data_IF_134057705422
#
_entry.id   IF_134057705422
#
_cell.length_a   1.000
_cell.length_b   1.000
_cell.length_c   1.000
_cell.angle_alpha   90.00
_cell.angle_beta   90.00
_cell.angle_gamma   90.00
#
_symmetry.space_group_name_H-M   'P 1'
#
loop_
_entity.id
_entity.type
_entity.pdbx_description
1 polymer ?
#
# COMPACT_ATOMS: atom_id res chain seq x y z
N UNK A 1 -5.10 -100.20 5.39
CA UNK A 1 -3.92 -101.09 5.44
C UNK A 1 -2.49 -100.43 5.76
N UNK A 2 -2.27 -100.60 6.91
CA UNK A 2 -1.72 -101.04 7.23
C UNK A 2 -0.31 -100.45 6.98
N UNK A 3 0.74 -100.22 7.38
CA UNK A 3 1.44 -100.59 8.79
C UNK A 3 2.80 -99.74 8.47
N UNK A 4 3.50 -99.27 9.63
CA UNK A 4 4.18 -99.95 10.77
C UNK A 4 5.55 -99.46 11.00
N UNK A 5 6.48 -98.64 11.36
CA UNK A 5 7.19 -98.72 12.76
C UNK A 5 8.79 -98.69 11.87
N UNK A 6 9.83 -97.76 12.33
CA UNK A 6 10.11 -97.76 13.59
C UNK A 6 11.87 -97.14 13.69
N UNK A 7 12.40 -96.94 15.02
CA UNK A 7 13.60 -96.81 15.10
C UNK A 7 15.01 -96.31 14.63
N UNK A 8 15.54 -95.04 14.89
CA UNK A 8 16.95 -95.09 16.21
C UNK A 8 17.27 -93.23 16.11
N UNK A 9 17.26 -93.29 17.62
CA UNK A 9 18.69 -92.78 18.25
C UNK A 9 19.49 -92.39 17.47
N UNK A 10 20.14 -91.16 17.39
CA UNK A 10 21.86 -91.00 17.49
C UNK A 10 21.75 -89.38 17.62
N UNK A 11 21.91 -89.66 19.08
CA UNK A 11 22.46 -87.96 19.80
C UNK A 11 23.89 -87.35 18.77
N UNK A 12 23.85 -86.08 18.53
CA UNK A 12 24.50 -85.12 17.99
C UNK A 12 24.77 -84.01 18.85
N UNK A 13 25.01 -83.63 20.02
CA UNK A 13 24.92 -81.93 19.98
C UNK A 13 26.06 -81.08 18.93
N UNK A 14 24.90 -80.24 17.96
CA UNK A 14 25.46 -79.26 17.40
C UNK A 14 25.77 -78.04 18.11
N UNK A 15 26.29 -77.44 18.74
CA UNK A 15 26.07 -76.01 19.37
C UNK A 15 26.38 -75.08 18.04
N UNK A 16 25.00 -74.59 18.15
CA UNK A 16 24.88 -73.21 16.91
C UNK A 16 24.92 -72.03 17.75
N UNK A 17 26.61 -71.62 17.51
CA UNK A 17 26.33 -70.33 17.79
C UNK A 17 25.35 -69.20 16.88
N UNK A 18 24.26 -68.86 17.66
CA UNK A 18 23.61 -68.05 17.23
C UNK A 18 23.98 -67.01 16.73
N UNK A 19 23.82 -66.66 15.54
CA UNK A 19 23.75 -65.26 14.39
C UNK A 19 22.97 -64.25 14.86
N UNK A 20 22.90 -63.22 15.16
CA UNK A 20 22.23 -62.31 15.32
C UNK A 20 21.48 -62.05 14.18
N UNK A 21 20.59 -62.13 13.92
CA UNK A 21 20.01 -61.48 12.41
C UNK A 21 19.73 -59.96 12.64
N UNK A 22 20.65 -58.71 12.17
CA UNK A 22 20.28 -57.88 12.79
C UNK A 22 18.88 -57.37 12.14
N UNK A 23 17.75 -56.75 13.28
CA UNK A 23 16.41 -55.97 12.83
C UNK A 23 16.27 -55.51 11.88
N UNK A 24 16.33 -56.09 10.99
CA UNK A 24 15.80 -55.47 9.33
C UNK A 24 14.94 -54.25 9.62
N UNK A 25 13.72 -54.78 10.32
CA UNK A 25 12.77 -53.80 10.65
C UNK A 25 13.19 -52.18 11.52
N UNK A 26 13.78 -52.48 12.30
CA UNK A 26 14.59 -51.67 12.86
C UNK A 26 15.87 -50.60 12.10
N UNK A 27 16.45 -51.02 11.07
CA UNK A 27 17.39 -50.30 10.19
C UNK A 27 16.50 -49.64 8.84
N UNK A 28 15.28 -50.53 8.71
CA UNK A 28 13.76 -50.01 7.72
C UNK A 28 12.91 -48.60 8.41
N UNK A 29 12.99 -48.55 9.67
CA UNK A 29 12.27 -47.20 10.59
C UNK A 29 13.81 -46.26 10.38
N UNK A 30 15.01 -46.60 10.59
CA UNK A 30 15.42 -45.18 10.51
C UNK A 30 15.82 -44.68 9.17
N UNK A 31 16.20 -45.44 8.41
CA UNK A 31 16.44 -44.85 6.94
C UNK A 31 14.64 -44.66 6.20
N UNK A 32 13.72 -44.60 6.61
CA UNK A 32 12.45 -44.13 6.43
C UNK A 32 12.58 -42.50 7.49
N UNK A 33 13.05 -42.39 8.37
CA UNK A 33 13.36 -41.34 8.83
C UNK A 33 14.20 -40.73 8.63
N UNK A 34 15.41 -40.49 8.14
CA UNK A 34 16.69 -40.10 7.45
C UNK A 34 16.11 -39.60 6.17
N UNK A 35 15.36 -40.08 5.18
CA UNK A 35 14.50 -39.80 4.47
C UNK A 35 13.55 -38.73 4.19
N UNK A 36 12.72 -38.88 5.35
CA UNK A 36 12.00 -37.60 5.40
C UNK A 36 12.48 -36.73 6.31
N UNK A 37 13.71 -36.27 6.65
CA UNK A 37 14.89 -35.42 6.83
C UNK A 37 15.05 -35.05 6.13
N UNK A 38 15.88 -35.59 5.11
CA UNK A 38 15.77 -35.12 4.17
C UNK A 38 15.74 -34.87 2.82
N UNK A 39 14.07 -34.86 3.05
CA UNK A 39 13.00 -34.14 2.17
C UNK A 39 12.64 -32.89 2.96
N UNK A 40 12.58 -32.94 4.28
CA UNK A 40 12.24 -31.78 5.01
C UNK A 40 13.15 -30.66 4.61
N UNK A 41 14.58 -31.29 4.33
CA UNK A 41 15.59 -30.36 4.39
C UNK A 41 15.68 -29.71 2.89
N UNK A 42 15.36 -30.44 2.10
CA UNK A 42 15.53 -30.16 0.80
C UNK A 42 14.15 -29.06 0.62
N UNK A 43 13.07 -29.70 0.99
CA UNK A 43 12.17 -28.69 0.88
C UNK A 43 12.19 -27.34 1.96
N UNK A 44 12.82 -27.12 2.40
CA UNK A 44 13.52 -26.14 3.15
C UNK A 44 14.40 -25.52 2.50
N UNK A 45 15.45 -25.82 1.37
CA UNK A 45 16.47 -25.10 0.42
C UNK A 45 15.63 -24.88 -0.79
N UNK A 46 14.22 -25.05 -1.31
CA UNK A 46 14.10 -24.61 -2.10
C UNK A 46 12.39 -24.04 -1.75
N UNK A 47 12.57 -23.08 -0.41
CA UNK A 47 11.43 -22.20 -0.49
C UNK A 47 10.89 -21.76 -2.16
N UNK A 48 10.09 -22.03 -2.54
CA UNK A 48 9.21 -21.21 -3.78
C UNK A 48 8.88 -19.97 -3.05
N UNK A 49 9.27 -19.12 -4.18
CA UNK A 49 9.24 -17.30 -3.39
C UNK A 49 8.06 -17.29 -3.78
N UNK A 50 7.36 -16.71 -2.67
CA UNK A 50 6.19 -16.36 -2.19
C UNK A 50 5.56 -15.41 -3.60
N UNK A 51 4.20 -15.20 -3.22
CA UNK A 51 3.40 -14.21 -4.71
C UNK A 51 3.90 -13.26 -4.10
N UNK A 52 4.13 -12.08 -3.45
CA UNK A 52 4.61 -11.21 -2.95
C UNK A 52 6.26 -11.45 -3.33
N UNK A 53 6.71 -11.95 -3.22
CA UNK A 53 8.40 -11.86 -3.62
C UNK A 53 8.69 -12.47 -5.66
N UNK A 54 7.33 -12.44 -6.40
CA UNK A 54 7.32 -12.82 -7.36
C UNK A 54 7.26 -11.58 -7.66
N UNK A 55 5.90 -11.08 -7.16
CA UNK A 55 5.54 -9.66 -7.85
C UNK A 55 6.40 -8.47 -7.46
N UNK A 56 7.27 -8.29 -6.49
CA UNK A 56 8.22 -7.43 -6.39
C UNK A 56 9.59 -7.50 -7.32
N UNK A 57 10.49 -8.97 -7.81
CA UNK A 57 10.90 -9.17 -8.54
C UNK A 57 10.43 -8.91 -9.81
N UNK A 58 8.96 -9.01 -10.07
CA UNK A 58 8.46 -8.46 -11.96
C UNK A 58 8.69 -7.39 -11.78
N UNK A 59 7.97 -6.48 -10.71
CA UNK A 59 8.45 -5.19 -10.77
C UNK A 59 9.80 -4.49 -10.92
N UNK A 60 10.61 -4.98 -10.55
CA UNK A 60 11.94 -4.41 -10.32
C UNK A 60 12.62 -4.97 -11.97
N UNK A 61 12.18 -5.77 -12.19
CA UNK A 61 12.59 -5.80 -13.86
C UNK A 61 11.96 -5.14 -14.84
N UNK A 62 10.51 -4.97 -14.85
CA UNK A 62 9.38 -3.55 -15.15
C UNK A 62 9.74 -2.20 -15.38
N UNK A 63 10.46 -1.76 -13.77
CA UNK A 63 10.75 -0.63 -13.86
C UNK A 63 12.29 -0.41 -14.55
N UNK A 64 13.31 -1.18 -14.53
CA UNK A 64 14.41 -1.18 -15.52
C UNK A 64 14.11 -1.80 -16.96
N UNK A 65 13.21 -2.01 -17.48
CA UNK A 65 12.97 -2.39 -18.21
C UNK A 65 13.70 -1.68 -19.57
N UNK A 66 13.02 0.01 -19.59
CA UNK A 66 13.58 1.30 -20.67
C UNK A 66 14.76 0.77 -20.90
N UNK A 67 15.96 0.65 -19.59
CA UNK A 67 16.89 1.43 -19.53
C UNK A 67 18.06 0.14 -20.45
N UNK A 68 16.83 -1.12 -20.03
CA UNK A 68 17.54 -2.82 -20.37
C UNK A 68 17.40 -2.60 -22.09
N UNK A 69 16.19 -2.69 -22.62
CA UNK A 69 15.93 -2.07 -24.42
C UNK A 69 16.96 -1.26 -24.87
N UNK A 70 17.26 0.12 -24.17
CA UNK A 70 17.78 0.55 -25.04
C UNK A 70 19.68 0.21 -24.95
N UNK A 71 19.57 -0.33 -23.94
CA UNK A 71 21.33 -1.11 -24.18
C UNK A 71 21.56 -2.22 -24.56
N UNK A 72 20.36 -3.11 -24.82
CA UNK A 72 20.22 -4.14 -25.64
C UNK A 72 19.99 -3.62 -27.47
N UNK A 73 20.36 -2.41 -27.45
CA UNK A 73 20.20 -1.70 -29.38
C UNK A 73 18.67 -1.58 -29.79
N UNK A 74 17.88 -1.29 -28.43
CA UNK A 74 16.68 -1.33 -29.08
C UNK A 74 16.48 0.46 -29.01
N UNK A 75 17.74 1.20 -29.53
CA UNK A 75 17.38 2.27 -29.16
C UNK A 75 16.89 3.49 -30.28
N UNK A 76 16.63 3.07 -31.52
CA UNK A 76 16.20 3.23 -32.62
C UNK A 76 14.50 3.29 -32.49
N UNK A 77 13.83 2.47 -32.07
CA UNK A 77 12.75 1.97 -31.95
C UNK A 77 12.26 2.92 -30.39
N UNK A 78 13.12 2.93 -29.73
CA UNK A 78 13.11 4.05 -27.86
C UNK A 78 13.11 5.30 -28.14
N UNK A 79 12.96 5.63 -29.69
CA UNK A 79 13.45 7.62 -30.38
C UNK A 79 12.34 8.51 -28.67
N UNK A 80 13.71 9.08 -28.32
CA UNK A 80 12.98 10.24 -27.64
C UNK A 80 11.19 10.72 -28.00
N UNK A 81 10.26 10.67 -27.62
CA UNK A 81 9.02 11.15 -27.60
C UNK A 81 9.21 12.46 -28.72
N UNK A 82 8.99 12.59 -29.63
CA UNK A 82 8.41 14.16 -30.55
C UNK A 82 7.19 14.51 -29.59
N UNK A 83 7.25 15.84 -29.94
CA UNK A 83 5.52 16.96 -29.73
C UNK A 83 4.32 16.12 -29.95
N UNK A 84 3.45 16.30 -29.17
CA UNK A 84 2.17 15.54 -28.63
C UNK A 84 1.46 15.92 -29.78
N UNK A 85 0.82 15.53 -30.88
CA UNK A 85 -0.30 15.77 -31.79
C UNK A 85 -1.30 15.66 -31.02
N UNK A 86 -2.77 16.43 -30.84
CA UNK A 86 -4.04 16.21 -30.85
C UNK A 86 -4.83 15.71 -32.08
N UNK A 87 -5.54 14.79 -31.83
CA UNK A 87 -6.29 14.06 -33.18
C UNK A 87 -7.63 14.70 -32.59
N UNK A 88 -7.96 15.37 -33.39
CA UNK A 88 -9.77 15.87 -33.88
C UNK A 88 -9.90 16.67 -32.35
N UNK A 89 -11.22 17.45 -32.40
CA UNK A 89 -11.24 18.53 -31.28
C UNK A 89 -10.69 18.51 -29.91
N UNK A 90 -10.28 19.19 -29.63
CA UNK A 90 -10.42 19.45 -27.46
C UNK A 90 -11.41 19.76 -27.30
N UNK A 91 -11.60 18.54 -26.12
CA UNK A 91 -13.00 19.73 -25.43
C UNK A 91 -12.51 20.39 -23.76
N UNK A 92 -12.82 21.13 -24.04
CA UNK A 92 -12.49 22.14 -22.02
C UNK A 92 -13.42 21.73 -21.04
N UNK A 93 -13.13 20.93 -20.01
CA UNK A 93 -13.74 20.67 -19.17
C UNK A 93 -13.72 22.53 -18.17
N UNK A 94 -15.19 22.25 -17.98
CA UNK A 94 -15.34 23.45 -17.21
C UNK A 94 -15.29 23.63 -15.54
N UNK A 95 -15.15 22.44 -15.47
CA UNK A 95 -14.90 21.98 -13.72
C UNK A 95 -13.69 21.82 -13.62
N UNK A 96 -12.52 21.97 -14.21
CA UNK A 96 -11.33 21.68 -13.74
C UNK A 96 -10.18 22.72 -14.96
N UNK A 97 -10.83 23.34 -15.89
CA UNK A 97 -10.51 24.24 -16.51
C UNK A 97 -9.44 23.89 -17.42
N UNK A 98 -9.37 22.44 -17.52
CA UNK A 98 -7.89 21.76 -18.44
C UNK A 98 -9.22 21.14 -19.54
N UNK A 99 -7.70 21.09 -20.47
CA UNK A 99 -8.19 20.69 -21.71
C UNK A 99 -8.27 19.44 -22.36
N UNK A 100 -8.89 18.54 -22.89
CA UNK A 100 -9.13 16.84 -23.26
C UNK A 100 -8.56 16.73 -24.62
N UNK A 101 -7.92 15.99 -25.17
CA UNK A 101 -7.43 15.62 -26.48
C UNK A 101 -6.99 13.72 -26.37
N UNK A 102 -7.42 13.44 -27.72
CA UNK A 102 -7.18 12.16 -28.09
C UNK A 102 -5.54 12.55 -29.10
N UNK A 103 -4.73 11.38 -28.92
CA UNK A 103 -3.39 11.14 -29.58
C UNK A 103 -3.13 9.73 -29.36
N UNK A 104 -2.25 9.35 -30.36
CA UNK A 104 -1.54 8.27 -30.44
C UNK A 104 -0.23 8.20 -30.91
N UNK A 105 0.74 7.28 -30.41
CA UNK A 105 1.91 7.31 -30.68
C UNK A 105 2.78 6.18 -30.36
N UNK A 106 3.93 5.33 -31.23
CA UNK A 106 4.73 4.01 -31.29
C UNK A 106 4.45 4.04 -29.69
N UNK A 107 4.32 2.42 -29.16
CA UNK A 107 4.72 2.42 -27.62
C UNK A 107 5.78 2.45 -27.48
N UNK A 108 7.05 2.11 -28.38
CA UNK A 108 8.38 2.51 -27.77
C UNK A 108 8.65 4.09 -26.93
N UNK A 109 7.60 5.10 -27.98
CA UNK A 109 7.70 6.59 -27.83
C UNK A 109 6.95 6.62 -26.07
N UNK A 110 5.47 6.22 -26.17
CA UNK A 110 4.43 6.23 -24.82
C UNK A 110 5.63 5.58 -23.97
N UNK A 111 6.31 4.58 -23.55
CA UNK A 111 6.93 4.26 -22.14
C UNK A 111 8.01 5.00 -21.77
N UNK A 112 8.60 5.80 -22.59
CA UNK A 112 9.22 6.68 -22.78
C UNK A 112 8.91 7.74 -22.01
N UNK A 113 7.62 8.14 -22.06
CA UNK A 113 7.35 9.47 -21.69
C UNK A 113 6.49 9.13 -20.21
N UNK A 114 6.35 7.89 -20.18
CA UNK A 114 5.84 7.58 -18.65
C UNK A 114 6.72 6.55 -17.74
N UNK A 115 6.90 6.89 -16.51
CA UNK A 115 7.78 6.32 -15.77
C UNK A 115 6.83 5.69 -14.69
N UNK A 116 6.89 4.45 -14.50
CA UNK A 116 6.46 3.64 -13.48
C UNK A 116 6.50 4.37 -12.25
N UNK A 117 7.73 5.03 -12.19
CA UNK A 117 8.14 5.29 -10.41
C UNK A 117 7.45 6.52 -10.31
N UNK A 118 7.75 7.34 -11.47
CA UNK A 118 6.78 8.75 -11.27
C UNK A 118 5.16 9.04 -11.32
N UNK A 119 4.44 7.58 -11.12
CA UNK A 119 3.22 7.32 -10.91
C UNK A 119 2.80 7.06 -9.69
N UNK A 120 3.44 7.44 -8.46
CA UNK A 120 3.15 7.06 -7.14
C UNK A 120 1.95 7.55 -6.49
N UNK A 121 1.09 8.42 -7.32
CA UNK A 121 -0.34 8.38 -6.88
C UNK A 121 -0.99 6.87 -7.66
N UNK A 122 -0.81 6.69 -8.18
CA UNK A 122 -1.49 5.31 -8.81
C UNK A 122 -1.79 4.13 -7.92
N UNK A 123 -2.25 2.87 -8.20
CA UNK A 123 -2.23 1.55 -7.14
C UNK A 123 -1.19 1.02 -7.33
N UNK A 124 -0.33 0.35 -6.62
CA UNK A 124 0.88 -1.10 -6.22
C UNK A 124 0.26 -1.91 -7.85
N UNK A 125 1.16 -2.16 -8.00
CA UNK A 125 1.28 -3.23 -9.31
C UNK A 125 0.44 -4.93 -8.51
N UNK A 126 -0.51 -5.18 -9.16
CA UNK A 126 -1.42 -6.27 -9.03
C UNK A 126 -0.21 -7.63 -9.76
N UNK A 127 -0.07 -8.54 -9.11
CA UNK A 127 0.56 -9.65 -9.49
C UNK A 127 -0.47 -10.15 -11.05
N UNK A 128 -0.19 -9.41 -11.72
CA UNK A 128 -0.21 -9.48 -13.18
C UNK A 128 -0.42 -11.27 -13.78
N UNK A 129 0.56 -11.56 -13.29
CA UNK A 129 0.90 -13.23 -14.21
C UNK A 129 0.23 -13.88 -13.70
N UNK A 130 -1.00 -13.86 -12.44
CA UNK A 130 -2.26 -14.63 -11.80
C UNK A 130 -3.30 -14.14 -11.84
N UNK A 131 -3.60 -13.07 -12.72
CA UNK A 131 -4.97 -12.30 -12.17
C UNK A 131 -5.14 -12.93 -13.71
N UNK A 132 -6.14 -13.67 -13.85
CA UNK A 132 -7.77 -13.91 -15.23
C UNK A 132 -7.35 -12.59 -16.07
N UNK A 133 -7.62 -11.16 -15.57
CA UNK A 133 -8.04 -10.42 -16.56
C UNK A 133 -6.40 -9.60 -17.31
N UNK A 134 -5.49 -9.33 -15.95
CA UNK A 134 -4.37 -8.78 -17.18
C UNK A 134 -3.89 -9.86 -17.40
N UNK A 135 -4.04 -11.22 -17.40
CA UNK A 135 -3.28 -12.42 -18.49
C UNK A 135 -4.10 -12.14 -19.65
N UNK A 136 -5.10 -12.15 -19.39
CA UNK A 136 -5.76 -11.99 -21.02
C UNK A 136 -5.34 -11.08 -21.57
N UNK A 137 -5.66 -9.11 -21.01
CA UNK A 137 -5.01 -8.23 -21.66
C UNK A 137 -3.40 -8.44 -21.94
N UNK A 138 -2.60 -9.01 -21.20
CA UNK A 138 -1.07 -8.97 -22.43
C UNK A 138 -1.60 -10.15 -22.90
N UNK A 139 -1.84 -11.22 -23.09
CA UNK A 139 -1.89 -11.89 -24.42
C UNK A 139 -2.24 -11.45 -25.14
N UNK A 140 -3.97 -10.70 -25.38
CA UNK A 140 -4.31 -9.71 -26.13
C UNK A 140 -3.85 -8.49 -26.91
N UNK A 141 -3.15 -8.25 -26.05
CA UNK A 141 -1.60 -7.18 -27.09
C UNK A 141 -0.55 -7.89 -27.19
N UNK A 142 -0.30 -8.93 -26.98
CA UNK A 142 1.08 -9.89 -27.62
C UNK A 142 -0.22 -10.44 -29.42
N UNK A 143 -1.34 -10.58 -29.14
CA UNK A 143 -1.81 -11.47 -30.61
C UNK A 143 -2.60 -10.24 -31.21
N UNK A 144 -2.18 -9.01 -30.84
CA UNK A 144 -2.74 -7.77 -31.75
C UNK A 144 -3.83 -7.05 -31.72
N UNK A 145 -4.41 -7.32 -30.20
CA UNK A 145 -5.96 -6.97 -30.49
C UNK A 145 -5.73 -5.32 -29.84
N UNK A 146 -6.59 -4.62 -30.10
CA UNK A 146 -6.67 -3.07 -29.76
C UNK A 146 -6.68 -2.98 -28.00
N UNK A 147 -6.06 -2.00 -27.58
CA UNK A 147 -5.91 -1.76 -26.53
C UNK A 147 -7.33 -0.95 -25.55
N UNK A 148 -7.76 -0.93 -24.85
CA UNK A 148 -8.13 0.37 -24.36
C UNK A 148 -7.59 1.67 -23.98
N UNK A 149 -7.88 2.63 -24.49
CA UNK A 149 -7.22 4.21 -24.36
C UNK A 149 -6.97 4.42 -22.37
N UNK A 150 -5.84 4.69 -22.51
CA UNK A 150 -5.36 5.00 -21.30
C UNK A 150 -5.41 6.16 -21.22
N UNK A 151 -5.73 7.09 -19.92
CA UNK A 151 -5.65 8.68 -19.78
C UNK A 151 -4.71 8.95 -19.04
N UNK A 152 -4.01 10.24 -19.57
CA UNK A 152 -2.48 10.94 -18.78
C UNK A 152 -3.03 12.05 -18.62
N UNK A 153 -2.19 13.01 -17.60
CA UNK A 153 -1.98 14.16 -17.99
C UNK A 153 -1.02 14.65 -17.71
N UNK A 154 -0.87 15.82 -18.67
CA UNK A 154 0.51 16.41 -18.87
C UNK A 154 0.57 17.53 -17.98
N UNK A 155 1.62 17.53 -16.91
CA UNK A 155 1.77 18.52 -15.99
C UNK A 155 3.51 19.23 -15.97
N UNK A 156 3.18 21.03 -15.98
CA UNK A 156 4.13 21.36 -16.08
C UNK A 156 4.73 21.63 -14.23
N UNK A 157 5.99 21.58 -14.15
CA UNK A 157 6.38 21.98 -12.53
C UNK A 157 6.33 23.25 -12.18
N UNK A 158 5.40 24.30 -12.38
CA UNK A 158 5.46 25.82 -12.87
C UNK A 158 3.65 25.77 -12.41
N UNK A 159 3.15 24.65 -12.49
CA UNK A 159 1.45 24.70 -12.98
C UNK A 159 1.21 24.65 -13.84
N UNK A 160 -0.06 24.22 -14.10
CA UNK A 160 -0.47 23.73 -15.76
C UNK A 160 0.19 24.38 -17.03
N UNK A 161 0.04 23.11 -17.61
CA UNK A 161 0.79 23.20 -18.85
C UNK A 161 -0.18 24.09 -20.14
N UNK A 162 0.19 25.25 -20.38
CA UNK A 162 -0.72 26.00 -21.09
C UNK A 162 -0.83 25.42 -22.68
N UNK A 163 0.75 24.56 -23.17
CA UNK A 163 0.76 23.88 -24.36
C UNK A 163 1.89 22.80 -24.55
N UNK A 164 1.35 21.59 -24.97
CA UNK A 164 1.88 20.64 -25.45
C UNK A 164 3.11 20.49 -25.82
N UNK A 165 3.65 21.85 -26.33
CA UNK A 165 4.97 21.94 -26.74
C UNK A 165 6.32 22.22 -25.90
N UNK A 166 5.88 22.54 -24.89
CA UNK A 166 6.57 22.61 -23.61
C UNK A 166 7.64 21.41 -23.17
N UNK A 167 9.11 21.21 -23.60
CA UNK A 167 10.06 20.53 -23.14
C UNK A 167 10.15 19.98 -21.91
N UNK A 168 9.24 20.50 -21.10
CA UNK A 168 9.63 20.55 -19.10
C UNK A 168 8.46 19.93 -18.76
N UNK A 169 7.38 19.28 -19.38
CA UNK A 169 6.06 18.62 -19.24
C UNK A 169 6.69 17.15 -18.61
N UNK A 170 6.11 16.77 -17.34
CA UNK A 170 6.02 15.82 -17.10
C UNK A 170 4.66 15.15 -17.14
N UNK A 171 4.47 13.88 -17.29
CA UNK A 171 3.29 12.65 -18.03
C UNK A 171 3.23 11.94 -16.43
N UNK A 172 1.85 12.30 -16.08
CA UNK A 172 1.26 11.42 -15.05
C UNK A 172 -0.01 10.90 -15.86
N UNK A 173 -0.59 9.08 -15.45
CA UNK A 173 -1.03 8.36 -15.41
C UNK A 173 -2.15 8.45 -14.85
N UNK A 174 -3.61 9.21 -15.12
CA UNK A 174 -4.41 9.24 -14.33
C UNK A 174 -5.53 8.04 -14.29
N UNK A 175 -5.79 7.33 -15.61
CA UNK A 175 -6.25 5.90 -15.30
C UNK A 175 -5.06 4.73 -16.54
N UNK A 176 -4.45 3.99 -16.20
CA UNK A 176 -4.19 2.85 -17.05
C UNK A 176 -2.88 2.57 -16.76
N UNK A 177 -2.29 3.03 -15.31
CA UNK A 177 -1.11 1.88 -14.57
C UNK A 177 -1.05 0.69 -15.27
N UNK A 178 -1.79 -0.16 -14.94
CA UNK A 178 -2.22 -1.71 -14.63
C UNK A 178 -2.06 -1.78 -16.37
N UNK A 179 -2.49 -1.26 -17.42
CA UNK A 179 -2.44 -1.14 -18.89
C UNK A 179 -1.03 -1.06 -18.81
N UNK A 180 -0.21 -0.08 -18.58
CA UNK A 180 1.39 -0.08 -19.30
C UNK A 180 2.13 -1.22 -18.35
N UNK A 181 1.71 -1.93 -17.25
CA UNK A 181 2.60 -2.98 -16.89
C UNK A 181 1.83 -4.04 -17.87
N UNK A 182 0.57 -3.95 -18.11
CA UNK A 182 0.68 -5.10 -19.46
C UNK A 182 1.19 -4.87 -20.34
N UNK A 183 1.20 -3.78 -21.12
CA UNK A 183 2.40 -3.53 -22.61
C UNK A 183 3.95 -3.92 -21.57
N UNK A 184 4.96 -3.25 -20.60
CA UNK A 184 6.03 -3.56 -20.30
C UNK A 184 6.14 -5.32 -20.19
N UNK A 185 5.34 -6.07 -19.41
CA UNK A 185 5.21 -6.97 -19.34
C UNK A 185 5.45 -8.21 -20.58
N UNK A 186 4.15 -7.52 -21.32
CA UNK A 186 4.10 -8.14 -23.34
C UNK A 186 5.70 -8.40 -24.22
N UNK A 187 6.04 -7.00 -23.78
CA UNK A 187 7.25 -6.69 -24.38
C UNK A 187 8.47 -7.63 -23.37
N UNK A 188 8.39 -7.70 -22.00
CA UNK A 188 9.38 -8.50 -21.66
C UNK A 188 9.16 -10.12 -21.78
N UNK A 189 8.17 -10.60 -21.96
CA UNK A 189 7.56 -12.26 -22.26
C UNK A 189 8.32 -12.59 -24.05
N UNK A 190 7.83 -11.68 -24.71
CA UNK A 190 8.71 -11.07 -26.37
C UNK A 190 9.88 -11.44 -26.28
N UNK A 191 10.72 -10.74 -25.55
CA UNK A 191 12.29 -10.51 -25.44
C UNK A 191 12.70 -11.64 -24.87
N UNK A 192 12.47 -11.62 -23.21
CA UNK A 192 13.76 -12.54 -22.89
C UNK A 192 12.84 -14.00 -22.53
N UNK A 193 11.87 -14.37 -22.75
CA UNK A 193 11.04 -15.80 -23.35
C UNK A 193 11.00 -16.62 -21.98
N UNK A 194 11.81 -17.68 -22.63
CA UNK A 194 11.69 -19.03 -21.17
C UNK A 194 12.94 -18.51 -20.19
N UNK A 195 13.69 -17.51 -20.29
CA UNK A 195 14.60 -16.81 -19.60
C UNK A 195 14.08 -16.61 -18.19
N UNK A 196 12.88 -15.65 -18.73
CA UNK A 196 12.17 -15.23 -17.52
C UNK A 196 12.01 -16.26 -16.57
N UNK A 197 11.80 -17.32 -16.92
CA UNK A 197 11.40 -18.75 -15.88
C UNK A 197 12.80 -19.10 -15.12
N UNK A 198 13.92 -19.07 -15.78
CA UNK A 198 15.35 -19.25 -15.58
C UNK A 198 15.27 -18.12 -14.39
N UNK A 199 15.03 -17.12 -14.69
CA UNK A 199 16.01 -16.23 -13.35
C UNK A 199 14.86 -15.94 -12.53
N UNK A 200 13.80 -16.85 -12.21
CA UNK A 200 12.72 -16.89 -11.52
C UNK A 200 12.08 -15.64 -11.49
N UNK A 201 12.14 -15.18 -12.30
CA UNK A 201 10.83 -13.69 -12.01
C UNK A 201 9.29 -14.32 -12.46
N UNK A 202 9.26 -14.90 -13.22
CA UNK A 202 7.56 -15.66 -13.32
C UNK A 202 7.99 -17.13 -13.40
N UNK A 203 6.62 -17.44 -12.92
CA UNK A 203 6.51 -18.98 -13.08
C UNK A 203 6.16 -19.96 -13.90
N UNK A 204 6.60 -20.99 -13.99
CA UNK A 204 6.55 -21.70 -15.46
C UNK A 204 5.17 -21.82 -16.07
N UNK A 205 3.97 -22.13 -14.88
CA UNK A 205 2.87 -22.16 -15.31
C UNK A 205 1.85 -20.99 -16.00
N UNK A 206 2.62 -19.61 -15.73
CA UNK A 206 2.83 -18.37 -15.86
C UNK A 206 3.36 -18.26 -17.52
N UNK A 207 4.88 -18.55 -17.97
CA UNK A 207 5.29 -19.00 -18.87
C UNK A 207 4.10 -19.57 -19.90
N UNK A 208 3.59 -20.87 -19.36
CA UNK A 208 2.57 -21.77 -20.66
C UNK A 208 1.79 -20.96 -20.99
N UNK A 209 1.02 -20.19 -20.29
CA UNK A 209 -0.02 -19.54 -21.03
C UNK A 209 0.00 -18.85 -22.30
N UNK A 210 1.36 -17.86 -22.33
CA UNK A 210 1.61 -17.32 -23.17
C UNK A 210 2.77 -17.56 -24.29
N UNK A 211 3.44 -18.82 -23.92
CA UNK A 211 4.19 -19.73 -25.32
C UNK A 211 3.55 -19.53 -26.27
N UNK A 212 2.44 -19.99 -26.60
CA UNK A 212 2.20 -20.60 -27.75
C UNK A 212 2.37 -18.84 -28.48
N UNK A 213 1.23 -17.79 -28.03
CA UNK A 213 1.25 -16.23 -28.39
C UNK A 213 2.60 -15.95 -28.86
N UNK A 214 3.57 -15.66 -27.71
CA UNK A 214 4.37 -15.58 -28.18
C UNK A 214 5.56 -16.35 -29.48
N UNK A 215 5.61 -17.29 -29.20
CA UNK A 215 6.53 -18.16 -30.55
C UNK A 215 5.59 -17.74 -31.38
N UNK A 216 4.50 -17.63 -32.23
CA UNK A 216 4.44 -16.97 -33.22
C UNK A 216 4.81 -15.89 -33.50
N UNK A 217 5.03 -15.05 -32.68
CA UNK A 217 5.65 -13.95 -33.37
C UNK A 217 6.92 -14.18 -33.78
N UNK A 218 7.44 -14.98 -34.01
CA UNK A 218 9.17 -15.66 -34.71
C UNK A 218 10.08 -14.84 -34.09
N UNK A 219 11.55 -14.57 -34.44
CA UNK A 219 12.72 -14.20 -33.78
C UNK A 219 12.04 -12.97 -32.47
N UNK A 220 12.61 -13.30 -31.47
CA UNK A 220 12.52 -12.35 -30.42
C UNK A 220 12.75 -11.08 -30.56
N UNK A 221 13.94 -10.71 -31.42
CA UNK A 221 14.42 -8.79 -31.52
C UNK A 221 13.29 -8.24 -32.29
N UNK A 222 12.81 -8.78 -33.47
CA UNK A 222 12.25 -8.64 -34.48
C UNK A 222 10.97 -8.64 -33.97
N UNK A 223 10.42 -9.44 -33.52
CA UNK A 223 8.84 -9.25 -32.45
C UNK A 223 9.10 -8.03 -31.65
N UNK A 224 10.14 -7.95 -30.79
CA UNK A 224 10.12 -7.00 -29.74
C UNK A 224 10.18 -5.98 -30.27
N UNK A 225 11.04 -5.19 -31.36
CA UNK A 225 10.39 -4.07 -32.31
C UNK A 225 9.33 -3.64 -32.58
N UNK A 226 9.12 -4.75 -33.63
CA UNK A 226 7.16 -4.91 -34.03
C UNK A 226 6.45 -4.17 -32.81
N UNK A 227 6.04 -4.84 -31.73
CA UNK A 227 5.28 -4.54 -30.54
C UNK A 227 5.62 -2.81 -29.93
N UNK A 228 7.51 -2.55 -29.62
CA UNK A 228 7.51 -1.19 -29.44
C UNK A 228 6.82 -0.26 -30.77
N UNK A 229 7.05 -0.60 -32.03
CA UNK A 229 6.32 0.22 -33.28
C UNK A 229 4.78 0.34 -32.74
N UNK A 230 4.18 -0.52 -32.32
CA UNK A 230 2.70 -0.48 -32.49
C UNK A 230 1.97 0.63 -31.82
N UNK A 231 1.27 1.36 -32.58
CA UNK A 231 0.25 2.29 -32.18
C UNK A 231 -0.33 2.03 -30.77
N UNK A 232 -0.15 3.22 -29.70
CA UNK A 232 -1.26 3.18 -28.75
C UNK A 232 -2.02 4.31 -28.91
N UNK A 233 -3.17 4.27 -29.01
CA UNK A 233 -3.79 5.40 -28.05
C UNK A 233 -4.06 5.68 -26.45
N UNK A 234 -4.41 6.68 -26.46
CA UNK A 234 -4.43 7.40 -24.87
C UNK A 234 -5.24 9.21 -25.21
N UNK A 235 -6.04 9.32 -24.36
CA UNK A 235 -6.51 10.53 -23.85
C UNK A 235 -5.72 11.02 -23.31
N UNK A 236 -5.52 12.82 -23.17
CA UNK A 236 -4.66 12.99 -22.48
C UNK A 236 -5.17 14.76 -22.13
N UNK A 237 -5.31 14.68 -20.91
CA UNK A 237 -5.40 15.80 -19.98
C UNK A 237 -4.74 17.21 -19.75
N UNK A 238 -4.38 18.18 -19.97
CA UNK A 238 -3.38 19.21 -19.71
C UNK A 238 -4.08 20.63 -19.94
N UNK A 239 -3.28 21.65 -19.35
CA UNK A 239 -3.57 22.82 -19.18
C UNK A 239 -4.50 22.89 -17.17
N UNK A 240 -4.20 21.68 -16.59
CA UNK A 240 -5.24 21.68 -15.18
C UNK A 240 -3.76 21.88 -14.26
N UNK A 241 -3.97 21.99 -13.29
CA UNK A 241 -3.63 21.89 -11.74
C UNK A 241 -3.45 20.75 -11.20
N UNK A 242 -2.99 21.13 -10.10
CA UNK A 242 -2.64 19.38 -9.57
C UNK A 242 -4.01 18.83 -8.83
N UNK A 243 -4.91 19.97 -8.33
CA UNK A 243 -6.36 20.14 -7.67
C UNK A 243 -7.31 18.73 -9.51
N UNK A 244 -7.30 19.74 -10.36
CA UNK A 244 -7.54 19.05 -11.29
C UNK A 244 -7.10 17.82 -11.87
N UNK A 245 -5.76 17.46 -11.54
CA UNK A 245 -5.28 15.84 -11.90
C UNK A 245 -6.24 15.02 -10.98
N UNK A 246 -5.98 15.37 -9.97
CA UNK A 246 -6.08 14.61 -8.65
C UNK A 246 -8.13 14.29 -8.57
N UNK A 247 -8.55 15.32 -8.66
CA UNK A 247 -10.31 15.51 -9.09
C UNK A 247 -10.21 13.90 -10.11
N UNK A 248 -9.69 14.15 -11.44
CA UNK A 248 -9.70 12.96 -12.70
C UNK A 248 -9.27 11.76 -12.23
N UNK A 249 -8.09 11.67 -10.74
CA UNK A 249 -7.50 10.26 -10.52
C UNK A 249 -8.69 9.53 -9.78
N UNK A 250 -9.25 10.15 -8.89
CA UNK A 250 -10.61 10.28 -8.30
C UNK A 250 -11.62 9.80 -8.74
N UNK A 251 -12.21 9.86 -9.88
CA UNK A 251 -13.43 9.87 -10.78
C UNK A 251 -13.10 9.01 -11.42
N UNK A 252 -12.17 8.37 -12.23
CA UNK A 252 -11.70 7.78 -13.33
C UNK A 252 -11.20 6.44 -12.35
N UNK A 253 -10.74 6.39 -11.64
CA UNK A 253 -10.39 4.86 -10.20
C UNK A 253 -11.56 4.86 -9.50
N UNK A 254 -12.64 5.92 -9.93
CA UNK A 254 -14.09 5.55 -8.59
C UNK A 254 -14.48 3.86 -9.32
N UNK A 255 -14.49 3.81 -10.83
CA UNK A 255 -15.47 2.89 -11.66
C UNK A 255 -15.46 1.50 -11.87
N UNK A 256 -14.22 1.40 -11.54
CA UNK A 256 -13.87 -0.21 -11.87
C UNK A 256 -13.25 -1.14 -10.40
N UNK A 257 -12.44 -1.07 -10.00
CA UNK A 257 -11.93 -1.30 -8.40
C UNK A 257 -11.40 -0.43 -8.05
N UNK A 258 -12.65 -0.06 -7.08
CA UNK A 258 -12.68 1.01 -6.58
C UNK A 258 -11.44 1.39 -5.65
N UNK A 259 -11.23 2.45 -5.87
CA UNK A 259 -10.02 3.13 -4.74
C UNK A 259 -10.42 3.12 -3.17
N UNK A 260 -9.32 2.33 -2.32
CA UNK A 260 -10.08 2.84 -0.86
C UNK A 260 -10.35 4.38 -1.29
N UNK A 261 -10.97 4.54 0.06
CA UNK A 261 -11.35 6.04 0.35
C UNK A 261 -10.17 6.53 1.23
N UNK A 262 -9.39 5.66 2.02
CA UNK A 262 -8.26 6.07 2.24
C UNK A 262 -7.38 6.60 1.88
N UNK A 263 -7.32 5.63 0.39
CA UNK A 263 -5.94 5.95 -0.51
C UNK A 263 -6.79 7.39 -1.45
N UNK A 264 -7.97 7.42 -1.38
CA UNK A 264 -8.54 8.51 -2.20
C UNK A 264 -7.95 9.67 -1.56
N UNK A 265 -8.50 9.65 -0.17
CA UNK A 265 -7.74 10.99 0.69
C UNK A 265 -6.34 11.31 0.73
N UNK A 266 -5.41 10.36 0.87
CA UNK A 266 -3.83 10.29 0.41
C UNK A 266 -3.49 11.00 -0.81
N UNK A 267 -4.22 10.74 -1.78
CA UNK A 267 -4.15 11.33 -3.28
C UNK A 267 -4.03 13.02 -3.03
N UNK A 268 -4.96 13.23 -2.63
CA UNK A 268 -6.27 14.59 -2.07
C UNK A 268 -5.35 15.47 -1.56
N UNK A 269 -4.73 14.79 -0.45
CA UNK A 269 -3.83 15.39 0.55
C UNK A 269 -2.74 15.30 0.50
N UNK A 270 -2.25 14.88 -0.33
CA UNK A 270 -0.58 14.71 -0.90
C UNK A 270 0.43 16.00 -0.47
N UNK A 271 0.10 17.35 -1.22
CA UNK A 271 0.56 18.38 -0.68
C UNK A 271 0.83 18.57 1.29
N UNK A 272 -0.27 18.29 1.70
CA UNK A 272 -0.11 18.34 3.21
C UNK A 272 1.13 16.87 3.53
N UNK A 273 0.82 16.21 3.65
CA UNK A 273 1.55 14.58 3.57
C UNK A 273 2.69 14.92 3.54
N UNK A 274 3.20 15.59 2.28
CA UNK A 274 4.65 15.71 1.98
C UNK A 274 4.87 17.05 2.77
N UNK A 275 4.47 18.15 3.03
CA UNK A 275 4.73 18.96 4.23
C UNK A 275 4.90 18.73 5.42
N UNK A 276 4.16 18.07 5.91
CA UNK A 276 4.22 17.00 7.46
C UNK A 276 5.41 16.15 7.59
N UNK A 277 5.81 15.36 6.36
CA UNK A 277 7.12 14.47 6.76
C UNK A 277 7.92 15.47 6.33
N UNK A 278 8.65 16.77 5.43
CA UNK A 278 9.59 17.28 5.55
C UNK A 278 9.60 18.26 6.87
N UNK A 279 8.66 18.69 7.59
CA UNK A 279 8.92 18.33 9.10
C UNK A 279 9.14 17.49 9.80
N UNK A 280 9.55 16.27 9.72
CA UNK A 280 9.67 15.19 10.50
C UNK A 280 8.57 13.87 10.94
N UNK A 281 7.59 14.50 10.50
CA UNK A 281 6.65 13.71 10.96
C UNK A 281 6.67 12.57 10.12
N UNK A 282 6.38 10.81 11.01
CA UNK A 282 7.01 9.59 10.74
C UNK A 282 5.48 9.33 9.73
N UNK A 283 5.45 9.64 8.84
CA UNK A 283 3.93 9.40 8.33
C UNK A 283 4.28 7.66 7.26
N UNK A 284 3.50 6.57 7.05
CA UNK A 284 3.49 6.13 6.28
C UNK A 284 1.95 5.58 5.63
N UNK A 285 2.11 5.94 4.48
CA UNK A 285 1.37 5.89 2.81
C UNK A 285 0.74 4.65 2.60
N UNK A 286 -1.00 4.40 1.99
CA UNK A 286 -0.86 3.39 1.33
C UNK A 286 -1.05 3.44 -0.09
N UNK A 287 -0.68 4.53 -0.34
CA UNK A 287 -0.51 4.72 -2.10
C UNK A 287 1.67 4.23 -2.08
N UNK A 288 1.10 3.76 -3.38
CA UNK A 288 2.28 3.22 -3.78
C UNK A 288 3.16 1.70 -3.50
N UNK A 289 2.17 1.25 -1.97
CA UNK A 289 2.45 0.05 -1.22
C UNK A 289 2.42 -0.75 -2.45
N UNK A 290 3.55 -2.23 -1.87
CA UNK A 290 3.38 -3.22 -2.53
C UNK A 290 2.13 -4.26 -1.53
N UNK A 291 1.67 -5.28 -2.56
CA UNK A 291 0.65 -5.93 -1.44
C UNK A 291 1.62 -7.18 -0.52
N UNK A 292 0.97 -7.40 0.40
CA UNK A 292 1.91 -7.89 1.74
C UNK A 292 2.59 -7.16 2.43
N UNK A 293 3.08 -5.78 2.52
CA UNK A 293 3.76 -4.58 3.01
C UNK A 293 2.82 -4.18 4.19
N UNK A 294 3.55 -4.64 5.33
CA UNK A 294 3.11 -3.75 6.42
C UNK A 294 3.29 -2.68 7.04
N UNK A 295 2.83 -1.56 7.31
CA UNK A 295 2.97 -0.47 8.46
C UNK A 295 4.08 -0.77 9.65
N UNK A 296 5.07 -0.13 9.17
CA UNK A 296 5.96 -0.20 10.91
C UNK A 296 5.00 0.61 11.49
N UNK A 297 5.39 0.23 12.93
CA UNK A 297 4.32 0.42 14.14
C UNK A 297 4.56 1.88 14.89
N UNK A 298 5.38 2.37 14.39
CA UNK A 298 6.48 3.78 14.69
C UNK A 298 5.72 4.78 14.12
N UNK A 299 4.49 4.64 12.88
CA UNK A 299 4.23 5.87 11.74
C UNK A 299 2.67 5.92 11.80
N UNK A 300 2.70 6.84 11.40
CA UNK A 300 1.07 7.39 11.18
C UNK A 300 0.74 7.05 10.28
N UNK A 301 -0.17 6.60 9.85
CA UNK A 301 -1.20 6.31 8.38
C UNK A 301 -1.29 7.92 7.88
N UNK A 302 -1.01 7.74 6.35
CA UNK A 302 -1.53 9.29 5.82
C UNK A 302 -2.69 9.73 6.15
N UNK A 303 -3.86 9.09 5.82
CA UNK A 303 -5.07 9.47 5.86
C UNK A 303 -5.31 9.91 7.08
N UNK A 304 -5.30 8.90 8.23
CA UNK A 304 -5.43 9.33 9.35
C UNK A 304 -4.92 10.11 10.36
N UNK A 305 -3.38 10.82 9.48
CA UNK A 305 -2.95 12.14 9.52
C UNK A 305 -3.69 13.30 9.15
N UNK A 306 -4.14 13.01 8.23
CA UNK A 306 -5.16 13.71 7.18
C UNK A 306 -6.42 14.55 8.10
N UNK A 307 -6.77 13.27 8.35
CA UNK A 307 -8.35 13.52 9.24
C UNK A 307 -7.60 14.01 10.75
N UNK A 308 -6.74 13.77 11.42
CA UNK A 308 -6.24 14.48 12.36
C UNK A 308 -5.84 15.70 12.52
N UNK A 309 -5.21 16.35 11.30
CA UNK A 309 -5.35 17.87 11.03
C UNK A 309 -6.33 18.25 10.91
N UNK A 310 -7.90 17.63 10.15
CA UNK A 310 -8.65 18.40 9.83
C UNK A 310 -9.52 18.43 11.40
N UNK A 311 -9.21 17.22 12.18
CA UNK A 311 -9.91 17.26 13.75
C UNK A 311 -9.53 17.93 14.00
N UNK A 312 -8.21 18.66 14.56
CA UNK A 312 -7.33 20.05 15.09
C UNK A 312 -8.15 21.11 14.94
N UNK A 313 -8.62 21.18 13.79
CA UNK A 313 -8.95 22.88 12.88
C UNK A 313 -10.11 22.89 13.43
N UNK A 314 -10.77 21.77 13.16
CA UNK A 314 -11.91 22.05 13.21
C UNK A 314 -12.87 21.24 14.66
N UNK A 315 -11.85 21.18 15.81
CA UNK A 315 -12.19 21.20 16.71
C UNK A 315 -13.19 19.45 17.28
N UNK A 316 -13.61 18.96 15.74
CA UNK A 316 -14.30 17.83 16.08
C UNK A 316 -13.40 16.39 15.56
N UNK A 317 -13.49 15.71 16.63
CA UNK A 317 -13.17 14.21 16.35
C UNK A 317 -14.28 13.17 15.28
N UNK A 318 -15.24 13.90 15.03
CA UNK A 318 -16.30 12.64 14.36
C UNK A 318 -15.66 12.86 12.39
N UNK A 319 -14.81 13.73 12.31
CA UNK A 319 -14.11 14.10 11.12
C UNK A 319 -14.12 12.47 10.15
N UNK A 320 -14.81 11.86 9.01
CA UNK A 320 -14.26 10.78 8.38
C UNK A 320 -14.15 11.23 7.27
N UNK A 321 -13.27 10.17 6.76
CA UNK A 321 -12.79 9.99 5.10
C UNK A 321 -13.64 10.18 4.42
N UNK A 322 -14.88 9.86 4.14
CA UNK A 322 -15.73 9.79 3.41
C UNK A 322 -16.49 11.55 3.57
N UNK A 323 -16.71 12.19 4.46
CA UNK A 323 -16.82 13.50 4.54
C UNK A 323 -16.12 14.34 3.48
N UNK A 324 -14.50 14.13 4.20
CA UNK A 324 -13.47 14.94 3.48
C UNK A 324 -13.33 14.63 2.09
N UNK A 325 -13.66 13.45 1.32
CA UNK A 325 -13.45 13.20 0.46
C UNK A 325 -14.53 13.74 -0.85
N UNK A 326 -15.72 13.78 -0.03
CA UNK A 326 -16.87 14.23 -0.75
C UNK A 326 -16.56 16.07 -0.42
N UNK A 327 -16.42 16.63 0.50
CA UNK A 327 -16.39 17.98 0.33
C UNK A 327 -14.94 18.03 -0.51
N UNK A 328 -14.32 17.81 -0.93
CA UNK A 328 -12.57 17.84 -1.91
C UNK A 328 -13.19 17.97 -2.91
N UNK A 329 -13.91 16.72 -3.60
CA UNK A 329 -14.80 16.28 -4.81
C UNK A 329 -16.06 18.00 -4.89
N UNK A 330 -16.41 18.82 -3.81
CA UNK A 330 -17.38 19.63 -3.83
C UNK A 330 -16.49 20.94 -4.14
N UNK A 331 -15.64 21.64 -2.99
CA UNK A 331 -15.33 22.70 -3.22
C UNK A 331 -14.20 23.06 -4.24
N UNK A 332 -13.58 22.22 -5.24
CA UNK A 332 -12.97 22.54 -6.02
C UNK A 332 -11.74 23.51 -5.68
N UNK A 333 -11.12 23.81 -4.43
CA UNK A 333 -9.96 24.28 -3.66
C UNK A 333 -8.71 23.91 -3.53
N UNK A 334 -7.84 24.34 -3.93
CA UNK A 334 -6.60 24.14 -3.02
C UNK A 334 -6.46 24.04 -1.40
N UNK A 335 -6.55 22.53 -0.81
CA UNK A 335 -6.72 22.69 0.57
C UNK A 335 -5.42 24.06 1.18
N UNK A 336 -4.97 23.81 0.68
CA UNK A 336 -3.63 24.80 1.51
C UNK A 336 -3.65 26.10 1.60
N UNK A 337 -4.67 26.79 0.41
CA UNK A 337 -5.09 28.11 0.61
C UNK A 337 -5.58 28.66 1.47
N UNK A 338 -6.12 27.57 2.30
CA UNK A 338 -7.37 28.14 3.25
C UNK A 338 -7.17 27.26 4.77
N UNK A 339 -5.65 26.72 4.71
CA UNK A 339 -5.33 26.31 5.99
C UNK A 339 -4.45 27.66 6.64
N UNK A 340 -5.02 27.94 7.57
CA UNK A 340 -3.92 29.34 7.95
C UNK A 340 -2.85 28.38 8.66
N UNK A 341 -2.14 29.32 9.55
CA UNK A 341 -0.73 28.77 10.21
C UNK A 341 -0.94 27.40 10.78
N UNK A 342 -0.22 26.25 10.03
CA UNK A 342 -0.55 24.92 10.42
C UNK A 342 0.90 24.59 11.10
N UNK A 343 1.63 25.66 11.56
CA UNK A 343 2.61 25.68 12.59
C UNK A 343 2.09 24.88 13.90
N UNK A 344 1.09 25.27 14.25
CA UNK A 344 0.49 24.76 15.93
C UNK A 344 0.10 22.81 15.82
N UNK A 345 -0.18 22.82 14.49
CA UNK A 345 -0.60 21.57 14.58
C UNK A 345 0.64 20.86 13.84
N UNK A 346 1.82 20.95 13.28
CA UNK A 346 2.73 20.47 13.08
C UNK A 346 3.83 20.23 14.21
N UNK A 347 3.98 21.26 15.51
CA UNK A 347 4.43 21.25 16.63
C UNK A 347 3.59 20.33 17.28
N UNK A 348 2.39 20.20 17.43
CA UNK A 348 1.58 19.21 18.59
C UNK A 348 1.69 17.74 17.67
N UNK A 349 2.05 17.40 16.45
CA UNK A 349 2.44 16.00 15.76
C UNK A 349 3.14 15.98 15.96
N UNK A 350 4.46 16.53 15.88
CA UNK A 350 5.84 16.04 16.54
C UNK A 350 6.15 15.84 18.04
N UNK A 351 5.09 16.32 18.73
CA UNK A 351 5.74 16.31 20.51
C UNK A 351 4.16 14.85 20.47
N UNK A 352 3.32 14.45 19.81
CA UNK A 352 2.99 13.22 19.98
C UNK A 352 3.73 12.41 19.38
N UNK A 353 4.28 12.50 18.20
CA UNK A 353 4.99 11.31 17.74
C UNK A 353 6.68 11.17 18.58
N UNK A 354 7.48 11.89 19.04
CA UNK A 354 8.52 11.99 19.64
C UNK A 354 8.47 11.75 20.91
N UNK A 355 7.56 12.31 21.61
CA UNK A 355 7.33 12.42 23.24
C UNK A 355 6.37 11.53 24.16
N UNK A 356 5.13 11.47 23.34
CA UNK A 356 3.96 10.70 23.60
C UNK A 356 3.84 9.46 23.50
N UNK A 357 4.48 9.26 22.10
CA UNK A 357 4.23 7.93 21.77
C UNK A 357 5.48 6.65 22.34
N UNK A 358 6.92 7.44 22.41
CA UNK A 358 7.61 7.22 23.76
C UNK A 358 7.47 6.67 24.50
N UNK A 359 6.42 7.75 25.27
CA UNK A 359 6.13 7.03 26.51
C UNK A 359 5.10 5.97 26.93
N UNK A 360 4.26 6.12 26.04
CA UNK A 360 3.38 4.88 26.04
C UNK A 360 4.22 3.54 25.62
N UNK A 361 5.03 3.37 24.84
CA UNK A 361 5.63 2.64 24.23
C UNK A 361 6.43 1.80 25.66
N UNK A 362 7.18 2.84 26.04
CA UNK A 362 8.02 2.48 27.87
C UNK A 362 6.73 1.85 28.60
N UNK A 363 5.58 2.54 28.80
CA UNK A 363 5.07 1.93 29.72
C UNK A 363 4.02 0.83 29.57
N UNK A 364 3.68 0.51 28.83
CA UNK A 364 2.97 -0.34 28.25
C UNK A 364 3.79 -1.51 27.07
N UNK A 365 4.90 -1.53 27.23
CA UNK A 365 5.98 -2.23 26.67
C UNK A 365 5.77 -4.00 27.13
N UNK A 366 5.00 -4.34 28.15
CA UNK A 366 4.88 -5.82 28.31
C UNK A 366 3.22 -6.06 27.63
N UNK A 367 2.43 -4.69 27.26
CA UNK A 367 1.03 -5.33 26.66
C UNK A 367 1.20 -4.99 24.95
N UNK A 368 1.61 -5.36 24.19
CA UNK A 368 1.75 -4.80 22.46
C UNK A 368 0.52 -4.80 22.05
N UNK A 369 -0.43 -5.14 22.67
CA UNK A 369 -1.77 -4.18 22.00
C UNK A 369 -2.12 -3.05 22.11
N UNK A 370 -1.77 -2.82 23.47
CA UNK A 370 -2.46 -1.74 23.69
C UNK A 370 -1.20 -0.26 23.58
N UNK A 371 -0.07 -0.22 23.80
CA UNK A 371 1.08 0.41 22.73
C UNK A 371 0.93 1.35 21.75
N UNK A 372 -0.21 0.30 20.89
CA UNK A 372 -0.43 1.04 19.49
C UNK A 372 -1.98 1.54 19.26
N UNK A 373 -2.55 2.14 20.45
CA UNK A 373 -3.33 2.68 20.46
C UNK A 373 -3.46 4.13 20.20
N UNK A 374 -2.10 4.64 20.32
CA UNK A 374 -2.52 6.31 19.74
C UNK A 374 -2.19 6.12 18.58
N UNK A 375 -0.82 5.23 17.80
CA UNK A 375 -0.29 5.62 16.53
C UNK A 375 -1.28 4.67 15.59
N UNK A 376 -1.79 3.49 15.96
CA UNK A 376 -2.67 2.77 14.99
C UNK A 376 -4.02 2.81 15.15
N UNK A 377 -4.76 3.28 16.33
CA UNK A 377 -6.01 3.44 16.68
C UNK A 377 -6.86 4.92 16.37
N UNK A 378 -7.18 4.94 15.06
CA UNK A 378 -8.02 6.20 14.00
C UNK A 378 -8.81 6.70 15.53
N UNK A 379 -9.74 5.50 16.11
CA UNK A 379 -10.34 6.39 17.29
C UNK A 379 -9.70 7.37 18.34
N UNK A 380 -8.49 6.66 18.89
CA UNK A 380 -7.67 7.31 19.85
C UNK A 380 -6.90 8.89 19.18
N UNK A 381 -6.06 8.90 18.25
CA UNK A 381 -5.33 9.59 17.82
C UNK A 381 -6.23 10.93 17.36
N UNK A 382 -7.42 11.15 16.57
CA UNK A 382 -8.18 11.68 16.23
C UNK A 382 -8.88 12.45 17.52
N UNK A 383 -9.37 11.77 18.38
CA UNK A 383 -9.72 12.37 19.52
C UNK A 383 -8.97 12.80 20.25
N UNK A 384 -8.00 12.52 20.62
CA UNK A 384 -7.04 13.21 20.75
C UNK A 384 -6.24 14.44 20.62
N UNK A 385 -6.22 13.93 19.00
CA UNK A 385 -5.78 15.84 18.21
C UNK A 385 -6.97 16.71 18.11
N UNK A 386 -8.27 16.13 17.83
CA UNK A 386 -9.11 17.44 18.35
C UNK A 386 -9.36 18.40 19.99
N UNK A 387 -9.12 16.96 20.38
CA UNK A 387 -8.94 18.04 22.02
C UNK A 387 -7.79 18.58 22.28
N UNK A 388 -6.79 18.60 22.11
CA UNK A 388 -5.38 19.83 21.38
C UNK A 388 -5.90 21.06 20.52
N UNK A 389 -6.28 20.10 19.63
CA UNK A 389 -6.72 21.61 18.85
C UNK A 389 -7.86 22.50 19.67
N UNK A 390 -8.89 21.94 20.14
CA UNK A 390 -9.76 22.51 20.91
C UNK A 390 -9.24 23.49 22.40
N UNK A 391 -8.38 23.12 22.81
CA UNK A 391 -7.51 23.37 23.88
C UNK A 391 -7.13 24.70 23.42
N UNK A 392 -6.22 24.26 22.39
CA UNK A 392 -5.68 25.73 21.45
C UNK A 392 -6.30 26.64 21.16
N UNK A 393 -7.60 26.44 20.98
CA UNK A 393 -8.34 27.33 20.61
C UNK A 393 -9.31 28.24 21.84
N UNK A 394 -9.20 27.76 23.20
CA UNK A 394 -9.57 28.30 23.99
C UNK A 394 -8.50 29.15 24.83
N UNK A 395 -7.33 29.31 24.29
CA UNK A 395 -6.40 29.58 24.74
C UNK A 395 -5.00 29.83 23.84
N UNK A 396 -3.58 30.47 23.97
CA UNK A 396 -2.46 29.87 23.48
C UNK A 396 -1.78 28.66 23.36
N UNK A 397 -0.78 28.29 22.75
CA UNK A 397 -0.16 27.24 22.72
C UNK A 397 0.59 26.74 23.85
N UNK A 398 0.47 27.47 24.71
CA UNK A 398 1.41 27.39 26.05
C UNK A 398 0.07 26.52 27.27
N UNK A 399 -0.80 26.86 26.91
CA UNK A 399 -1.89 26.11 27.93
C UNK A 399 -2.34 24.84 27.57
N UNK A 400 -1.81 24.21 25.98
CA UNK A 400 -1.74 23.15 25.56
C UNK A 400 -0.45 22.27 25.52
N UNK A 401 0.44 23.05 25.73
CA UNK A 401 2.09 22.75 26.02
C UNK A 401 1.85 22.02 27.84
N UNK A 402 1.41 22.81 28.19
CA UNK A 402 1.46 22.66 30.12
C UNK A 402 0.56 21.59 30.04
N UNK A 403 -0.54 21.36 29.57
CA UNK A 403 -1.46 20.33 29.62
C UNK A 403 -0.88 18.64 29.03
N UNK A 404 0.04 18.84 27.67
CA UNK A 404 0.60 17.51 27.41
C UNK A 404 1.74 17.21 28.12
N UNK A 405 2.95 18.19 28.36
CA UNK A 405 3.66 18.75 29.77
C UNK A 405 3.10 17.54 31.30
N UNK A 406 1.83 18.05 31.67
CA UNK A 406 1.17 16.98 32.66
C UNK A 406 1.13 15.94 32.38
N UNK A 407 0.49 15.72 31.28
CA UNK A 407 0.36 13.81 31.05
C UNK A 407 1.44 13.70 30.87
N UNK A 408 2.36 14.17 30.36
CA UNK A 408 4.44 13.51 30.35
C UNK A 408 4.45 12.98 31.35
N UNK A 409 4.15 13.81 32.50
CA UNK A 409 4.94 13.83 33.72
C UNK A 409 3.91 12.47 34.72
N UNK A 410 2.62 12.48 34.20
CA UNK A 410 1.83 11.23 34.37
C UNK A 410 2.60 9.87 34.53
N UNK A 411 3.21 9.39 33.24
CA UNK A 411 3.79 8.88 32.83
C UNK A 411 5.30 8.52 33.69
N UNK A 412 6.04 9.90 34.33
CA UNK A 412 6.93 8.97 34.95
C UNK A 412 7.28 8.54 36.45
N UNK A 413 5.79 8.43 36.41
CA UNK A 413 5.73 7.74 37.79
C UNK A 413 5.45 6.24 37.83
N UNK A 414 6.49 5.38 38.90
CA UNK A 414 6.18 3.84 38.90
C UNK A 414 5.21 3.43 38.97
N UNK A 415 4.74 2.48 38.23
CA UNK A 415 3.58 1.51 38.01
C UNK A 415 2.60 2.43 38.08
N UNK A 416 2.34 3.57 37.05
CA UNK A 416 1.22 4.46 36.77
C UNK A 416 0.72 3.85 35.03
N UNK A 417 -0.56 3.71 35.30
CA UNK A 417 -1.14 3.83 34.28
C UNK A 417 -1.93 5.16 33.98
N UNK A 418 -1.03 6.22 33.11
CA UNK A 418 -1.46 7.76 32.84
C UNK A 418 -2.94 7.55 32.01
N UNK A 419 -3.28 6.45 31.21
CA UNK A 419 -3.88 6.20 30.48
C UNK A 419 -5.30 5.24 30.88
N UNK A 420 -5.07 5.02 31.95
CA UNK A 420 -6.08 4.04 32.60
C UNK A 420 -7.21 3.37 31.51
N UNK A 421 -5.93 2.18 30.94
CA UNK A 421 -5.91 1.30 29.61
C UNK A 421 -7.30 0.78 30.18
N UNK A 422 -7.63 -0.03 31.58
CA UNK A 422 -8.96 -0.78 31.92
C UNK A 422 -9.79 -0.20 31.25
N UNK A 423 -9.90 1.23 32.21
CA UNK A 423 -11.12 1.83 32.09
C UNK A 423 -11.51 2.57 30.96
N UNK A 424 -10.94 2.73 30.04
CA UNK A 424 -11.10 3.27 28.69
C UNK A 424 -10.85 1.83 28.46
N UNK A 425 -11.43 0.97 27.75
CA UNK A 425 -11.67 -0.44 27.33
C UNK A 425 -13.38 -0.32 28.00
N UNK A 426 -13.19 -0.97 29.28
CA UNK A 426 -14.65 -0.35 30.00
C UNK A 426 -15.89 0.59 29.40
N UNK A 427 -15.39 2.09 29.29
CA UNK A 427 -16.07 3.00 28.87
C UNK A 427 -16.51 2.30 27.40
N UNK A 428 -15.40 1.85 26.65
CA UNK A 428 -15.75 1.81 24.95
C UNK A 428 -17.06 0.67 24.97
N UNK A 429 -17.08 -0.45 25.81
CA UNK A 429 -18.37 -1.27 25.53
C UNK A 429 -19.12 -0.67 26.42
N UNK A 430 -19.15 0.41 27.47
CA UNK A 430 -20.77 0.45 28.04
C UNK A 430 -21.52 1.44 27.07
N UNK A 431 -20.59 2.93 26.06
CA UNK A 431 -21.28 3.19 24.76
C UNK A 431 -21.73 2.61 23.58
N UNK A 432 -21.29 0.68 24.06
CA UNK A 432 -21.40 -0.10 22.42
C UNK A 432 -21.03 0.59 21.08
N UNK A 433 -19.67 1.15 21.43
CA UNK A 433 -18.85 1.98 20.42
C UNK A 433 -18.25 0.56 19.94
N UNK A 434 -18.43 0.20 18.62
CA UNK A 434 -17.64 -0.59 17.99
C UNK A 434 -16.77 0.75 17.11
N UNK A 435 -15.58 0.92 17.34
CA UNK A 435 -14.53 1.93 16.77
C UNK A 435 -14.85 2.82 15.73
N UNK A 436 -15.87 3.80 16.48
CA UNK A 436 -16.70 4.51 15.72
C UNK A 436 -16.55 6.20 15.80
N UNK A 437 -17.55 6.72 15.58
CA UNK A 437 -17.77 8.50 15.77
C UNK A 437 -17.96 8.44 17.79
N UNK A 438 -18.33 7.16 18.26
CA UNK A 438 -18.52 7.74 19.61
C UNK A 438 -17.61 6.87 20.41
N UNK A 439 -16.26 6.49 19.75
CA UNK A 439 -14.90 5.99 20.26
C UNK A 439 -14.30 7.41 20.43
N UNK A 440 -14.23 7.93 19.71
CA UNK A 440 -13.25 9.49 19.06
C UNK A 440 -14.12 10.25 20.05
N UNK A 441 -14.94 10.66 20.11
CA UNK A 441 -15.98 11.39 20.88
C UNK A 441 -15.49 11.29 22.23
N UNK A 442 -15.33 9.91 22.94
CA UNK A 442 -15.10 9.54 24.32
C UNK A 442 -13.83 9.93 24.25
N UNK A 443 -12.23 10.02 23.94
CA UNK A 443 -11.42 10.01 23.80
C UNK A 443 -11.25 11.85 23.85
N UNK A 444 -12.14 12.77 22.46
CA UNK A 444 -11.98 13.93 22.58
C UNK A 444 -12.21 14.75 24.12
N UNK A 445 -13.68 14.52 24.21
CA UNK A 445 -14.41 14.34 25.62
C UNK A 445 -13.64 14.71 26.97
N UNK A 446 -12.77 13.10 26.84
CA UNK A 446 -12.25 12.92 28.03
C UNK A 446 -10.74 13.86 28.14
N UNK A 447 -10.20 13.98 27.13
CA UNK A 447 -8.88 14.39 26.98
C UNK A 447 -9.23 16.04 27.05
N UNK A 448 -10.15 16.91 26.59
CA UNK A 448 -10.64 17.71 26.99
C UNK A 448 -10.81 18.50 28.59
N UNK A 449 -11.67 17.74 29.20
CA UNK A 449 -11.60 17.84 30.59
C UNK A 449 -10.48 17.52 31.03
N UNK A 450 -9.70 16.91 30.81
CA UNK A 450 -8.36 16.80 31.46
C UNK A 450 -7.50 17.83 31.68
N UNK A 451 -7.28 18.37 30.29
CA UNK A 451 -6.49 19.58 29.64
C UNK A 451 -6.94 20.44 30.56
N UNK A 452 -8.54 20.83 29.98
CA UNK A 452 -8.72 22.05 30.72
C UNK A 452 -8.61 22.29 32.40
N UNK A 453 -8.55 21.00 33.13
CA UNK A 453 -8.31 20.68 34.76
C UNK A 453 -9.65 20.66 35.26
N UNK A 454 -10.51 20.65 34.03
CA UNK A 454 -11.89 19.88 34.72
C UNK A 454 -11.89 18.66 35.81
N UNK A 455 -11.19 17.58 35.35
CA UNK A 455 -10.27 16.40 36.08
C UNK A 455 -9.22 16.18 36.07
N UNK A 456 -8.60 15.78 37.55
CA UNK A 456 -7.33 15.31 37.55
C UNK A 456 -6.64 14.33 37.00
N UNK A 457 -7.69 13.39 36.61
CA UNK A 457 -6.87 11.62 36.28
C UNK A 457 -7.73 12.34 34.78
N UNK A 458 -7.71 11.02 33.63
CA UNK A 458 -8.81 10.35 32.50
C UNK A 458 -9.90 9.60 33.13
N UNK A 459 -11.20 10.40 33.50
CA UNK A 459 -12.15 9.83 33.76
C UNK A 459 -12.78 9.16 32.67
N UNK A 460 -12.63 8.04 32.29
CA UNK A 460 -13.39 7.18 30.77
C UNK A 460 -14.97 6.94 31.36
N UNK A 461 -14.67 6.44 32.24
CA UNK A 461 -16.64 5.81 32.71
C UNK A 461 -17.52 6.84 33.04
N UNK A 462 -16.91 8.36 33.41
CA UNK A 462 -18.15 9.45 33.82
C UNK A 462 -18.20 10.23 32.09
N UNK A 463 -17.20 9.87 31.69
CA UNK A 463 -17.23 10.71 30.40
C UNK A 463 -18.61 9.72 29.36
N UNK A 464 -18.21 8.15 29.46
CA UNK A 464 -19.01 7.24 28.67
C UNK A 464 -20.13 7.52 29.47
N UNK A 465 -20.56 7.63 30.64
CA UNK A 465 -21.76 7.77 31.19
C UNK A 465 -22.73 9.15 30.55
N UNK A 466 -21.95 10.21 30.31
CA UNK A 466 -22.24 11.16 29.67
C UNK A 466 -22.74 11.24 28.19
N UNK A 467 -21.97 10.17 27.84
CA UNK A 467 -22.34 10.16 25.94
C UNK A 467 -23.51 9.25 26.17
N UNK A 468 -23.57 8.42 26.98
CA UNK A 468 -24.77 7.57 26.85
C UNK A 468 -26.57 7.84 27.37
N UNK A 469 -25.60 8.91 28.26
CA UNK A 469 -26.84 9.78 28.90
C UNK A 469 -27.56 10.64 27.89
N UNK A 470 -26.46 11.08 26.71
CA UNK A 470 -27.21 11.93 25.34
C UNK A 470 -26.97 13.26 25.74
N UNK A 471 -26.41 13.67 26.91
CA UNK A 471 -25.48 15.10 27.49
C UNK A 471 -24.40 15.64 26.53
N UNK A 472 -25.13 16.28 25.29
CA UNK A 472 -23.49 16.96 24.64
C UNK A 472 -23.11 17.98 25.19
N UNK A 473 -22.02 18.79 25.58
CA UNK A 473 -21.27 19.64 25.79
C UNK A 473 -20.89 20.43 25.16
#
# INVERSE_FOLDING_TARGET
MTDNQDHRKGSNEFVTRGSEIPDVAASTRSLKRELKTLRRQRDLRIKKPTRLERTRKLHDVVVNLVQELQSAGFASVLSPPGPITIMGPEVEDPKTQGKIGHTREPLGSYIQRLSVEDNFFQRPPFDHMTDPIYRRLIRDFIDGAAMPESKIAALSRAGGVRSLDDGNIRFSIIDGLQRLYCFLIAILLVWRREQLVQDGVIPQEGWNFFAESVKRLGEPELATENLLQRVIRYEIFYAIGLAGLLHYMVTFNSSQRRMSLRVQLEIMKKPLIEHLKSEGIPIWEDIGRMPGERRPQDRFLGSDIVLATQAFITHNAQVTTAVETERFLDENQPYLDNIGDISDIIRTLKRISAEVHSKITQAYESNPNQRFLMMNGDPFLLGFVAACGYVRSRGNMDILDKALDKLLQEFDRPDADPLHIESYQSALDMINASRGKDARRLVDDTFRRFFLGVTTELDWLDTADQIAGGVSH
#
